data_IF_110113614136
#
_entry.id   IF_110113614136
#
_cell.length_a   1.000
_cell.length_b   1.000
_cell.length_c   1.000
_cell.angle_alpha   90.00
_cell.angle_beta   90.00
_cell.angle_gamma   90.00
#
_symmetry.space_group_name_H-M   'P 1'
#
loop_
_entity.id
_entity.type
_entity.pdbx_description
1 polymer ?
#
# COMPACT_ATOMS: atom_id res chain seq x y z
N UNK A 1 29.36 12.38 -39.92
CA UNK A 1 28.57 12.35 -38.58
C UNK A 1 27.91 11.55 -37.79
N UNK A 2 27.98 10.35 -37.02
CA UNK A 2 26.77 9.46 -36.66
C UNK A 2 26.53 10.70 -35.17
N UNK A 3 25.28 11.73 -35.50
CA UNK A 3 24.64 11.38 -34.29
C UNK A 3 24.09 10.47 -33.49
N UNK A 4 24.83 10.47 -32.26
CA UNK A 4 24.56 9.04 -31.23
C UNK A 4 23.06 9.49 -30.83
N UNK A 5 22.19 9.11 -31.06
CA UNK A 5 21.24 9.55 -30.51
C UNK A 5 21.01 8.87 -29.16
N UNK A 6 20.75 9.46 -27.83
CA UNK A 6 20.58 9.04 -26.81
C UNK A 6 19.43 8.26 -26.76
N UNK A 7 19.42 6.68 -26.02
CA UNK A 7 18.37 6.47 -25.84
C UNK A 7 17.29 7.10 -24.93
N UNK A 8 16.09 6.98 -25.35
CA UNK A 8 14.68 7.62 -24.66
C UNK A 8 14.70 7.16 -23.53
N UNK A 9 14.74 7.79 -22.51
CA UNK A 9 14.38 7.36 -20.64
C UNK A 9 13.18 6.50 -21.14
N UNK A 10 12.96 5.21 -20.54
CA UNK A 10 11.93 4.44 -20.27
C UNK A 10 11.80 4.30 -18.69
N UNK A 11 10.73 3.96 -18.31
CA UNK A 11 9.98 4.16 -17.17
C UNK A 11 9.63 2.65 -16.66
N UNK A 12 9.70 1.71 -15.79
CA UNK A 12 9.95 0.82 -15.41
C UNK A 12 8.91 0.41 -14.11
N UNK A 13 7.69 0.11 -14.50
CA UNK A 13 6.89 -0.03 -13.19
C UNK A 13 6.81 -1.05 -12.35
N UNK A 14 6.82 -1.45 -11.17
CA UNK A 14 7.30 -2.58 -10.33
C UNK A 14 5.33 -2.81 -10.32
N UNK A 15 5.96 -4.75 -10.39
CA UNK A 15 4.12 -5.12 -10.26
C UNK A 15 2.95 -4.52 -9.80
N UNK A 16 1.93 -5.01 -9.95
CA UNK A 16 0.52 -4.68 -9.42
C UNK A 16 1.26 -5.10 -7.68
N UNK A 17 0.48 -3.57 -6.84
CA UNK A 17 1.22 -4.48 -5.02
C UNK A 17 -0.14 -4.63 -4.45
N UNK A 18 -0.05 -5.54 -3.64
CA UNK A 18 -0.81 -6.29 -3.08
C UNK A 18 -0.42 -5.80 -1.20
N UNK A 19 -1.86 -5.45 -0.72
CA UNK A 19 -1.40 -4.78 0.65
C UNK A 19 -2.84 -5.29 1.74
N UNK A 20 -2.83 -5.36 2.94
CA UNK A 20 -3.88 -5.89 3.18
C UNK A 20 -4.14 -4.63 4.31
N UNK A 21 -5.76 -4.04 4.52
CA UNK A 21 -6.15 -3.07 5.25
C UNK A 21 -5.27 -2.78 6.85
N UNK A 22 -4.81 -1.56 6.99
CA UNK A 22 -4.42 -1.32 7.87
C UNK A 22 -2.73 -1.59 8.24
N UNK A 23 -2.28 -2.68 6.95
CA UNK A 23 -1.06 -2.48 6.92
C UNK A 23 -0.42 -1.25 5.84
N UNK A 24 0.76 -1.87 5.03
CA UNK A 24 1.53 -0.85 3.93
C UNK A 24 1.75 -1.44 3.06
N UNK A 25 1.98 -0.55 1.98
CA UNK A 25 1.94 -0.77 0.50
C UNK A 25 3.18 0.07 0.77
N UNK A 26 4.00 -0.28 -0.93
CA UNK A 26 5.45 -0.12 -1.51
C UNK A 26 5.61 0.09 -2.79
N UNK A 27 5.33 1.04 -3.25
CA UNK A 27 5.35 1.40 -4.68
C UNK A 27 6.43 2.05 -5.18
N UNK A 28 6.70 1.72 -6.66
CA UNK A 28 8.35 1.25 -7.28
C UNK A 28 8.16 1.89 -8.84
N UNK A 29 8.80 2.39 -9.08
CA UNK A 29 9.06 2.79 -10.44
C UNK A 29 10.66 3.10 -10.45
N UNK A 30 11.37 2.26 -11.60
CA UNK A 30 12.84 2.93 -12.20
C UNK A 30 12.35 3.41 -13.52
N UNK A 31 14.08 3.93 -13.63
CA UNK A 31 14.20 4.58 -15.06
C UNK A 31 15.54 3.41 -15.81
N UNK A 32 15.27 3.14 -16.69
CA UNK A 32 15.90 2.48 -17.88
C UNK A 32 16.48 3.70 -18.99
N UNK A 33 17.80 3.93 -19.36
CA UNK A 33 19.18 3.98 -18.50
C UNK A 33 18.82 4.69 -17.05
N UNK A 34 19.31 3.93 -15.90
CA UNK A 34 19.21 4.63 -14.86
C UNK A 34 19.67 6.02 -14.61
N UNK A 35 19.08 6.96 -14.03
CA UNK A 35 19.22 8.13 -13.92
C UNK A 35 19.09 8.92 -12.16
N UNK A 36 20.38 9.73 -12.23
CA UNK A 36 20.06 10.14 -10.44
C UNK A 36 18.99 11.34 -10.19
N UNK A 37 18.21 11.15 -9.39
CA UNK A 37 16.78 12.32 -9.26
C UNK A 37 16.69 12.60 -7.86
N UNK A 38 17.79 12.27 -7.80
CA UNK A 38 17.97 13.11 -5.81
C UNK A 38 18.14 14.56 -6.18
N UNK A 39 17.91 15.61 -7.42
CA UNK A 39 18.00 17.02 -7.49
C UNK A 39 16.72 16.94 -8.23
N UNK A 40 15.51 15.79 -8.92
CA UNK A 40 14.96 15.49 -10.40
C UNK A 40 13.38 16.23 -8.75
N UNK A 41 12.19 16.53 -9.47
CA UNK A 41 10.89 16.79 -8.45
C UNK A 41 10.50 15.42 -9.14
N UNK A 42 9.64 15.08 -7.48
CA UNK A 42 8.95 13.41 -7.88
C UNK A 42 7.73 13.86 -7.03
N UNK A 43 7.00 13.45 -8.11
CA UNK A 43 5.03 14.11 -8.50
C UNK A 43 4.64 12.56 -7.89
N UNK A 44 4.37 11.62 -6.89
CA UNK A 44 3.27 10.46 -7.12
C UNK A 44 1.74 10.92 -6.74
N UNK A 45 1.30 10.37 -7.69
CA UNK A 45 -0.25 11.25 -7.98
C UNK A 45 -1.32 9.80 -8.23
N UNK A 46 -2.84 10.24 -7.54
CA UNK A 46 -3.75 9.54 -7.95
C UNK A 46 -4.70 10.34 -8.87
N UNK A 47 -4.66 9.37 -10.16
CA UNK A 47 -5.47 10.14 -11.27
C UNK A 47 -5.46 11.40 -11.48
N UNK A 48 -4.24 11.46 -12.00
CA UNK A 48 -3.65 12.76 -12.60
C UNK A 48 -3.65 14.27 -11.69
N UNK A 49 -4.21 14.63 -10.96
CA UNK A 49 -4.48 15.87 -9.72
C UNK A 49 -4.09 15.62 -8.47
N UNK A 50 -4.39 14.47 -7.81
CA UNK A 50 -4.38 14.05 -6.56
C UNK A 50 -2.97 13.86 -6.26
N UNK A 51 -2.00 14.61 -5.92
CA UNK A 51 -0.76 14.85 -4.92
C UNK A 51 -0.69 13.57 -3.55
N UNK A 52 -0.22 12.17 -4.00
CA UNK A 52 -0.33 11.55 -2.95
C UNK A 52 0.87 12.06 -1.90
N UNK A 53 2.18 11.95 -2.80
CA UNK A 53 3.30 12.69 -2.33
C UNK A 53 4.60 13.80 -3.19
N UNK A 54 4.99 14.91 -2.72
CA UNK A 54 5.51 15.86 -3.57
C UNK A 54 7.30 15.79 -3.24
N UNK A 55 7.76 15.78 -3.83
CA UNK A 55 9.38 15.92 -3.78
C UNK A 55 9.71 16.18 -4.68
N UNK A 56 10.66 17.86 -3.62
CA UNK A 56 10.67 18.68 -4.71
C UNK A 56 12.42 19.58 -4.04
N UNK A 57 13.05 20.88 -4.63
CA UNK A 57 14.34 21.31 -4.00
C UNK A 57 14.77 20.42 -2.98
N UNK A 58 15.25 19.36 -3.30
CA UNK A 58 16.02 17.87 -2.52
C UNK A 58 14.99 17.95 -1.48
N UNK A 59 13.77 17.72 -1.15
CA UNK A 59 12.91 17.71 -0.07
C UNK A 59 11.43 17.51 -0.06
N UNK A 60 11.02 16.94 0.79
CA UNK A 60 9.52 16.61 0.72
C UNK A 60 8.88 17.50 0.60
N UNK A 61 7.74 18.18 0.41
CA UNK A 61 6.78 19.03 0.48
C UNK A 61 5.28 18.69 0.51
N UNK A 62 4.95 18.36 2.23
CA UNK A 62 3.63 18.08 3.25
C UNK A 62 2.94 19.18 2.90
N UNK A 63 3.28 19.94 2.00
CA UNK A 63 1.91 21.19 2.00
C UNK A 63 1.57 21.29 0.27
N UNK A 64 1.59 20.66 -0.89
CA UNK A 64 1.16 19.97 -1.39
C UNK A 64 0.25 18.52 -1.75
N UNK A 65 0.75 17.95 -0.59
CA UNK A 65 0.16 16.73 -0.23
C UNK A 65 -1.17 16.81 -0.10
N UNK A 66 -2.58 15.91 -0.63
CA UNK A 66 -3.68 16.22 -0.09
C UNK A 66 -3.54 15.44 1.56
N UNK A 67 -4.53 15.45 1.87
CA UNK A 67 -4.51 16.11 3.81
C UNK A 67 -4.71 14.49 3.82
N UNK A 68 -4.94 13.54 2.89
CA UNK A 68 -5.54 12.07 3.70
C UNK A 68 -3.99 11.26 3.57
N UNK A 69 -3.36 11.85 2.90
CA UNK A 69 -1.61 10.86 2.66
C UNK A 69 -0.86 11.85 3.24
N UNK A 70 -1.00 13.01 3.93
CA UNK A 70 -0.14 13.66 5.13
C UNK A 70 0.30 12.76 6.63
N UNK A 71 1.65 12.40 6.63
CA UNK A 71 1.96 11.74 7.34
C UNK A 71 2.01 10.21 7.71
N UNK A 72 1.15 9.71 6.32
CA UNK A 72 0.82 8.22 5.97
C UNK A 72 2.28 8.12 4.54
N UNK A 73 2.72 8.81 4.19
CA UNK A 73 3.58 8.68 2.84
C UNK A 73 5.09 9.04 3.56
N UNK A 74 5.78 8.53 2.89
CA UNK A 74 7.35 7.67 2.73
C UNK A 74 7.79 7.97 1.35
N UNK A 75 8.57 8.66 1.10
CA UNK A 75 9.54 8.42 -0.04
C UNK A 75 11.14 8.13 0.36
N UNK A 76 11.45 6.74 -0.48
CA UNK A 76 12.60 6.91 -0.28
C UNK A 76 13.81 7.82 -0.91
N UNK A 77 14.46 8.61 -0.21
CA UNK A 77 15.41 9.29 -0.77
C UNK A 77 17.10 8.88 -1.48
N UNK A 78 17.07 7.52 -0.67
CA UNK A 78 18.44 6.89 -0.93
C UNK A 78 18.03 6.09 -2.77
N UNK A 79 17.28 5.78 -2.91
CA UNK A 79 16.70 5.19 -4.06
C UNK A 79 16.61 5.81 -5.18
N UNK A 80 16.41 7.32 -5.10
CA UNK A 80 16.52 8.57 -6.13
C UNK A 80 17.74 8.64 -6.86
N UNK A 81 18.81 8.46 -5.84
CA UNK A 81 20.77 8.18 -6.68
C UNK A 81 20.40 7.11 -7.62
N UNK A 82 19.70 6.47 -7.77
CA UNK A 82 20.01 5.04 -8.42
C UNK A 82 18.48 5.63 -9.81
N UNK A 83 17.94 6.31 -10.01
CA UNK A 83 17.04 6.46 -10.96
C UNK A 83 15.80 5.52 -10.41
N UNK A 84 15.45 5.11 -9.07
CA UNK A 84 14.64 4.48 -8.26
C UNK A 84 13.64 6.11 -7.46
N UNK A 85 12.25 5.19 -7.92
CA UNK A 85 11.37 6.32 -6.62
C UNK A 85 10.33 5.14 -6.24
N UNK A 86 10.36 5.29 -4.94
CA UNK A 86 10.00 4.21 -3.87
C UNK A 86 9.11 4.86 -2.95
N UNK A 87 7.67 5.10 -3.01
CA UNK A 87 6.85 5.60 -2.31
C UNK A 87 6.43 4.38 -0.90
N UNK A 88 6.52 4.50 0.53
CA UNK A 88 5.83 4.14 1.15
C UNK A 88 4.44 4.76 1.40
N UNK A 89 3.15 4.21 1.57
CA UNK A 89 2.00 4.16 2.24
C UNK A 89 1.30 3.43 2.90
N UNK A 90 1.40 3.95 4.57
CA UNK A 90 1.53 3.29 5.46
C UNK A 90 -0.04 3.41 6.39
N UNK A 91 -0.69 2.58 6.87
CA UNK A 91 -1.93 2.30 7.67
C UNK A 91 -2.98 2.69 6.19
N UNK A 92 -2.98 1.47 4.80
CA UNK A 92 -3.57 1.45 3.98
C UNK A 92 -5.17 1.20 4.41
N UNK A 93 -5.87 2.19 3.89
CA UNK A 93 -7.28 1.62 3.85
C UNK A 93 -7.69 0.98 2.27
N UNK A 94 -9.10 0.34 2.55
CA UNK A 94 -9.63 0.27 1.35
C UNK A 94 -10.09 1.74 0.37
N UNK A 95 -10.28 2.56 0.33
CA UNK A 95 -10.30 3.56 -0.17
C UNK A 95 -8.84 3.92 -0.95
N UNK A 96 -7.81 3.38 -0.54
CA UNK A 96 -6.23 3.58 -1.45
C UNK A 96 -6.09 2.17 -2.05
N UNK A 97 -7.29 2.11 -2.73
CA UNK A 97 -7.18 0.61 -3.87
C UNK A 97 -7.30 2.03 -4.98
N UNK A 98 -6.62 1.51 -6.24
CA UNK A 98 -6.41 1.80 -7.11
C UNK A 98 -5.11 2.50 -7.88
N UNK A 99 -4.81 3.00 -9.19
CA UNK A 99 -4.00 3.15 -9.96
C UNK A 99 -3.33 4.49 -9.12
N UNK A 100 -1.97 4.60 -9.35
CA UNK A 100 -0.64 5.71 -8.98
C UNK A 100 0.15 6.36 -9.82
N UNK A 101 -0.06 6.85 -9.83
CA UNK A 101 1.42 7.36 -11.08
C UNK A 101 2.32 8.25 -10.75
N UNK A 102 3.41 8.22 -11.01
CA UNK A 102 4.89 8.69 -10.69
C UNK A 102 4.85 9.97 -11.43
N UNK A 103 5.52 11.15 -11.64
CA UNK A 103 5.88 11.93 -12.45
C UNK A 103 7.01 12.51 -12.17
N UNK A 104 7.81 12.58 -13.12
CA UNK A 104 9.11 13.18 -13.09
C UNK A 104 9.18 14.72 -13.94
N UNK A 105 8.87 15.36 -13.70
CA UNK A 105 8.81 17.00 -14.48
C UNK A 105 9.66 17.29 -15.25
N UNK A 106 10.55 17.84 -14.37
CA UNK A 106 12.17 17.61 -15.36
C UNK A 106 12.83 16.83 -16.49
N UNK A 107 11.98 15.52 -16.64
CA UNK A 107 12.19 14.43 -17.38
C UNK A 107 11.27 14.31 -18.39
N UNK A 108 10.40 14.52 -18.09
CA UNK A 108 8.77 14.39 -18.69
C UNK A 108 8.49 13.13 -18.60
N UNK A 109 8.73 12.23 -17.73
CA UNK A 109 8.55 10.84 -17.98
C UNK A 109 7.39 10.48 -16.85
N UNK A 110 6.25 9.18 -17.07
CA UNK A 110 5.45 8.86 -15.92
C UNK A 110 5.16 7.22 -16.14
N UNK A 111 4.93 7.04 -14.81
CA UNK A 111 5.12 5.59 -14.55
C UNK A 111 3.21 5.21 -14.04
N UNK A 112 3.01 4.26 -14.31
CA UNK A 112 1.66 3.86 -13.25
C UNK A 112 1.54 2.77 -13.19
N UNK A 113 1.21 2.41 -11.64
CA UNK A 113 1.53 1.02 -11.28
C UNK A 113 -0.29 1.08 -10.05
N UNK A 114 -0.88 -0.13 -9.75
CA UNK A 114 -1.45 -0.35 -9.43
C UNK A 114 -1.61 -0.89 -7.86
N UNK A 115 -2.63 -0.87 -6.53
CA UNK A 115 -2.20 -1.28 -5.69
C UNK A 115 -3.83 -1.20 -5.36
N UNK A 116 -3.76 -2.62 -4.58
CA UNK A 116 -4.88 -3.68 -4.51
C UNK A 116 -4.78 -3.65 -2.96
N UNK A 117 -5.88 -3.44 -2.29
CA UNK A 117 -6.24 -3.86 -0.78
C UNK A 117 -7.38 -4.50 -0.45
N UNK A 118 -7.20 -5.61 0.65
CA UNK A 118 -7.56 -6.34 0.65
C UNK A 118 -8.00 -6.39 1.78
N UNK A 119 -9.34 -6.62 2.83
CA UNK A 119 -9.86 -6.00 3.89
C UNK A 119 -9.21 -7.12 4.35
N UNK A 120 -9.04 -6.96 5.77
CA UNK A 120 -8.44 -7.29 6.91
C UNK A 120 -9.63 -8.52 7.60
N UNK A 121 -9.46 -10.12 7.54
CA UNK A 121 -10.20 -10.70 8.10
C UNK A 121 -10.40 -10.76 9.96
N UNK A 122 -11.35 -9.79 9.88
CA UNK A 122 -12.16 -9.80 11.33
C UNK A 122 -12.38 -11.16 12.01
N UNK A 123 -11.58 -12.22 12.01
CA UNK A 123 -11.48 -12.84 13.12
C UNK A 123 -12.76 -12.66 13.81
N UNK A 124 -14.29 -12.88 13.58
CA UNK A 124 -15.34 -12.93 14.17
C UNK A 124 -15.60 -14.49 14.90
N UNK A 125 -14.62 -14.78 15.57
CA UNK A 125 -15.42 -15.54 17.01
C UNK A 125 -15.44 -14.47 18.09
N UNK A 126 -16.66 -14.38 17.67
CA UNK A 126 -17.65 -13.34 18.28
C UNK A 126 -18.29 -14.75 19.20
N UNK A 127 -17.67 -15.12 20.54
CA UNK A 127 -18.23 -15.43 21.71
C UNK A 127 -18.96 -16.55 21.52
N UNK A 128 -18.65 -18.23 21.02
CA UNK A 128 -19.54 -19.40 21.57
C UNK A 128 -19.49 -18.93 22.96
N UNK A 129 -19.72 -18.42 24.20
CA UNK A 129 -20.20 -18.71 25.18
C UNK A 129 -21.41 -19.40 25.40
N UNK A 130 -20.79 -20.88 25.38
CA UNK A 130 -22.33 -21.87 25.72
C UNK A 130 -22.15 -21.33 26.97
N UNK A 131 -23.74 -20.75 27.32
CA UNK A 131 -23.83 -20.13 28.30
C UNK A 131 -23.71 -21.54 29.68
N UNK A 132 -23.06 -21.42 30.75
CA UNK A 132 -23.37 -22.62 31.52
C UNK A 132 -24.38 -23.64 31.73
N UNK A 133 -25.76 -22.71 31.57
CA UNK A 133 -26.91 -23.53 31.43
C UNK A 133 -27.17 -24.35 29.99
N UNK A 134 -26.47 -24.18 29.14
CA UNK A 134 -26.80 -25.08 27.98
C UNK A 134 -25.84 -25.89 28.10
N UNK A 135 -24.38 -25.97 28.81
CA UNK A 135 -23.70 -27.23 29.34
C UNK A 135 -24.65 -28.06 30.44
N UNK A 136 -25.37 -27.27 31.29
CA UNK A 136 -26.21 -28.00 32.40
C UNK A 136 -27.31 -28.66 32.13
N UNK A 137 -27.93 -28.52 31.44
CA UNK A 137 -29.45 -28.93 30.23
C UNK A 137 -28.65 -29.82 29.69
N UNK A 138 -27.54 -30.26 29.03
CA UNK A 138 -27.23 -31.30 28.00
C UNK A 138 -26.43 -32.52 29.28
N UNK A 139 -25.98 -31.79 30.29
CA UNK A 139 -25.59 -32.80 30.96
C UNK A 139 -27.25 -34.00 31.71
N UNK A 140 -28.19 -32.68 32.31
CA UNK A 140 -29.34 -33.14 32.31
C UNK A 140 -30.15 -33.72 31.66
N UNK A 141 -30.38 -33.66 30.54
CA UNK A 141 -30.71 -34.22 28.76
C UNK A 141 -29.79 -35.86 29.69
N UNK A 142 -28.84 -35.72 29.60
CA UNK A 142 -28.22 -37.18 29.38
C UNK A 142 -28.12 -37.96 30.52
N UNK A 143 -28.10 -37.65 31.70
CA UNK A 143 -28.63 -38.18 32.83
C UNK A 143 -30.06 -39.18 33.02
N UNK A 144 -30.99 -38.13 31.96
CA UNK A 144 -32.29 -38.46 32.00
C UNK A 144 -32.60 -39.79 30.64
N UNK A 145 -31.79 -39.82 29.85
CA UNK A 145 -31.68 -41.02 28.59
C UNK A 145 -30.40 -42.02 29.24
N UNK A 146 -30.59 -41.92 30.38
CA UNK A 146 -29.43 -42.76 31.45
C UNK A 146 -27.95 -43.43 30.61
N UNK A 147 -27.74 -42.32 29.92
CA UNK A 147 -26.18 -42.51 28.95
C UNK A 147 -24.95 -42.18 30.00
N UNK A 148 -25.89 -41.57 31.43
CA UNK A 148 -24.82 -40.97 32.31
C UNK A 148 -25.13 -41.65 33.26
N UNK A 149 -24.05 -42.68 33.88
CA UNK A 149 -24.97 -43.66 35.37
C UNK A 149 -24.56 -42.27 36.13
N UNK A 150 -25.31 -42.52 36.96
CA UNK A 150 -25.24 -41.62 38.74
C UNK A 150 -24.23 -42.21 39.28
N UNK A 151 -23.53 -41.61 40.18
CA UNK A 151 -22.53 -41.43 41.57
C UNK A 151 -23.25 -41.48 42.37
#
# INVERSE_FOLDING_TARGET
>A
MFFSAALPLACLPSQPVQAVEGGSATLQCSLDPPVDLSSTAVEWNRGHTRYVHVYRSRRDDPDSQMLQYRDRTALNHGDLSRGVSTLTISNVSLSDNGSYEVYLPQRGVRCSTHLTVAAERRNRVLGVLIPAAFVIAIVWILVKLGVIRKF
#
